data_IF_630572889324
#
_entry.id   IF_630572889324
#
_cell.length_a   1.000
_cell.length_b   1.000
_cell.length_c   1.000
_cell.angle_alpha   90.00
_cell.angle_beta   90.00
_cell.angle_gamma   90.00
#
_symmetry.space_group_name_H-M   'P 1'
#
loop_
_entity.id
_entity.type
_entity.pdbx_description
1 polymer ?
#
# COMPACT_ATOMS: atom_id res chain seq x y z
N UNK A 1 4.58 -6.59 -10.44
CA UNK A 1 3.36 -5.36 -10.04
C UNK A 1 2.87 -5.03 -10.53
N UNK A 2 2.57 -4.55 -12.06
CA UNK A 2 1.99 -3.83 -12.76
C UNK A 2 0.36 -4.50 -12.69
N UNK A 3 -0.11 -5.75 -12.29
CA UNK A 3 -0.91 -6.80 -11.98
C UNK A 3 -1.84 -6.64 -10.57
N UNK A 4 -0.36 -6.34 -9.57
CA UNK A 4 -0.94 -6.49 -7.99
C UNK A 4 -1.59 -5.15 -7.43
N UNK A 5 -0.65 -4.02 -8.11
CA UNK A 5 -0.85 -2.76 -7.78
C UNK A 5 -2.18 -1.99 -8.75
N UNK A 6 -2.47 -2.92 -9.85
CA UNK A 6 -3.75 -2.37 -11.07
C UNK A 6 -2.99 -0.93 -11.25
N UNK A 7 -2.09 -0.93 -12.08
CA UNK A 7 -1.15 0.04 -12.45
C UNK A 7 -1.75 0.25 -13.94
N UNK A 8 -2.19 1.62 -14.64
CA UNK A 8 -3.02 1.45 -15.90
C UNK A 8 -2.87 2.96 -16.24
N UNK A 9 -2.87 3.34 -17.62
CA UNK A 9 -2.13 4.64 -18.08
C UNK A 9 -1.12 3.95 -18.95
N UNK A 10 -0.68 5.52 -19.32
CA UNK A 10 1.03 5.43 -19.35
C UNK A 10 2.17 5.12 -18.45
N UNK A 11 2.65 3.99 -18.69
CA UNK A 11 3.97 3.81 -17.99
C UNK A 11 4.92 3.63 -18.56
N UNK A 12 5.73 4.62 -17.90
CA UNK A 12 7.08 4.81 -19.00
C UNK A 12 8.21 3.96 -17.60
N UNK A 13 9.36 3.52 -18.23
CA UNK A 13 10.05 2.13 -17.46
C UNK A 13 11.31 2.60 -17.84
N UNK A 14 12.12 2.67 -16.81
CA UNK A 14 13.47 3.13 -17.43
C UNK A 14 14.59 2.21 -17.07
N UNK A 15 15.05 1.44 -18.17
CA UNK A 15 16.20 0.67 -17.89
C UNK A 15 17.58 0.84 -18.02
N UNK A 16 18.04 -0.08 -17.10
CA UNK A 16 19.61 0.11 -17.18
C UNK A 16 20.10 0.38 -18.62
N UNK A 17 21.43 1.03 -18.42
CA UNK A 17 22.10 1.81 -20.24
C UNK A 17 22.48 0.13 -20.51
N UNK A 18 21.84 0.01 -21.91
CA UNK A 18 22.49 -1.23 -22.56
C UNK A 18 23.09 -0.66 -24.03
N UNK A 19 24.95 -1.18 -23.93
CA UNK A 19 24.96 -0.84 -25.19
C UNK A 19 24.55 -1.38 -26.90
N UNK A 20 24.79 -2.82 -26.65
CA UNK A 20 24.38 -3.74 -27.10
C UNK A 20 23.07 -3.43 -28.11
N UNK A 21 22.77 -3.57 -29.26
CA UNK A 21 21.56 -3.47 -29.17
C UNK A 21 20.03 -4.86 -29.23
N UNK A 22 20.95 -6.08 -29.26
CA UNK A 22 20.56 -7.58 -29.24
C UNK A 22 20.01 -7.54 -27.43
N UNK A 23 20.83 -6.77 -26.80
CA UNK A 23 20.35 -7.03 -25.23
C UNK A 23 19.21 -6.15 -25.30
N UNK A 24 19.13 -4.97 -25.62
CA UNK A 24 17.56 -4.38 -25.55
C UNK A 24 16.66 -4.43 -26.31
N UNK A 25 16.75 -5.61 -27.66
CA UNK A 25 15.41 -6.41 -27.91
C UNK A 25 15.51 -7.39 -27.34
N UNK A 26 15.94 -8.33 -26.69
CA UNK A 26 16.50 -9.35 -25.82
C UNK A 26 15.23 -9.19 -23.98
N UNK A 27 15.41 -7.54 -23.92
CA UNK A 27 14.90 -7.00 -22.83
C UNK A 27 13.19 -6.73 -22.73
N UNK A 28 12.94 -6.32 -24.47
CA UNK A 28 11.78 -5.98 -24.89
C UNK A 28 10.83 -7.30 -25.02
N UNK A 29 11.60 -8.79 -25.38
CA UNK A 29 10.86 -9.46 -25.64
C UNK A 29 10.33 -10.57 -24.50
N UNK A 30 11.35 -9.88 -23.55
CA UNK A 30 10.85 -11.10 -22.20
C UNK A 30 9.95 -9.62 -21.25
N UNK A 31 9.59 -8.73 -21.25
CA UNK A 31 9.03 -7.80 -21.15
C UNK A 31 7.29 -7.96 -21.90
N UNK A 32 7.44 -8.58 -23.03
CA UNK A 32 6.18 -8.32 -23.92
C UNK A 32 5.94 -9.44 -23.67
N UNK A 33 6.69 -11.05 -23.54
CA UNK A 33 6.27 -12.21 -23.14
C UNK A 33 5.96 -12.29 -21.90
N UNK A 34 6.15 -11.63 -20.56
CA UNK A 34 5.37 -11.39 -19.10
C UNK A 34 4.31 -10.72 -18.95
N UNK A 35 4.17 -9.81 -20.00
CA UNK A 35 2.51 -9.55 -20.13
C UNK A 35 1.74 -10.06 -21.03
N UNK A 36 1.81 -11.17 -21.87
CA UNK A 36 0.95 -11.73 -22.47
C UNK A 36 0.38 -12.24 -21.68
N UNK A 37 0.59 -12.57 -20.25
CA UNK A 37 -0.30 -13.25 -19.39
C UNK A 37 -1.10 -12.36 -18.12
N UNK A 38 -1.19 -11.33 -18.56
CA UNK A 38 -1.99 -10.01 -18.33
C UNK A 38 -3.23 -9.80 -18.80
N UNK A 39 -4.63 -10.04 -17.98
CA UNK A 39 -5.91 -9.59 -18.62
C UNK A 39 -6.19 -8.39 -19.17
N UNK A 40 -5.24 -7.47 -18.87
CA UNK A 40 -5.37 -6.11 -19.21
C UNK A 40 -4.37 -5.87 -20.59
N UNK A 41 -5.34 -4.90 -21.62
CA UNK A 41 -4.83 -4.70 -22.83
C UNK A 41 -3.72 -4.12 -22.70
N UNK A 42 -2.68 -4.12 -23.17
CA UNK A 42 -1.30 -3.63 -22.87
C UNK A 42 -0.78 -3.26 -24.66
N UNK A 43 0.00 -2.54 -24.95
CA UNK A 43 0.88 -1.89 -26.02
C UNK A 43 2.57 -1.21 -25.36
N UNK A 44 3.33 -1.47 -26.37
CA UNK A 44 4.89 -1.69 -25.80
C UNK A 44 5.35 -1.29 -26.63
N UNK A 45 6.13 0.18 -26.14
CA UNK A 45 6.87 0.84 -27.53
C UNK A 45 8.27 0.10 -27.73
N UNK A 46 9.27 0.85 -28.47
CA UNK A 46 10.39 0.14 -28.84
C UNK A 46 11.28 1.06 -27.76
N UNK A 47 12.51 0.58 -27.34
CA UNK A 47 13.43 1.80 -26.47
C UNK A 47 13.74 3.01 -27.33
N UNK A 48 13.25 4.36 -26.31
CA UNK A 48 13.40 5.71 -27.09
C UNK A 48 15.20 5.45 -27.03
N UNK A 49 15.15 7.05 -27.94
CA UNK A 49 16.16 7.63 -27.85
C UNK A 49 17.28 8.26 -26.64
N UNK A 50 16.24 7.92 -25.63
CA UNK A 50 16.65 8.31 -23.93
C UNK A 50 16.59 6.98 -23.27
N UNK A 51 16.62 5.95 -23.46
CA UNK A 51 16.64 4.80 -23.17
C UNK A 51 15.39 3.98 -22.32
N UNK A 52 14.53 4.99 -23.20
CA UNK A 52 13.17 4.86 -21.67
C UNK A 52 11.78 3.86 -22.79
N UNK A 53 11.42 2.88 -22.17
CA UNK A 53 9.83 2.03 -22.94
C UNK A 53 8.86 2.76 -22.11
N UNK A 54 8.38 2.93 -23.11
CA UNK A 54 6.71 3.65 -23.13
C UNK A 54 5.88 2.12 -23.23
N UNK A 55 4.77 2.05 -22.16
CA UNK A 55 3.54 1.50 -22.44
C UNK A 55 2.48 1.82 -21.88
N UNK A 56 1.23 1.49 -22.20
CA UNK A 56 0.05 1.75 -22.17
C UNK A 56 -0.27 0.37 -21.54
N UNK A 57 -1.38 0.43 -20.62
CA UNK A 57 -1.95 -0.94 -19.86
C UNK A 57 -3.59 0.44 -19.46
N UNK A 58 -4.64 -1.16 -20.36
CA UNK A 58 -5.82 0.11 -20.48
C UNK A 58 -5.99 -0.75 -18.32
N UNK A 59 -6.81 0.86 -18.47
CA UNK A 59 -7.02 0.94 -16.91
C UNK A 59 -8.75 0.38 -16.63
N UNK A 60 -8.72 -0.88 -16.14
CA UNK A 60 -9.73 -1.60 -15.83
C UNK A 60 -11.10 -1.31 -14.64
N UNK A 61 -9.65 -0.84 -13.43
CA UNK A 61 -10.83 -0.85 -12.38
C UNK A 61 -9.49 0.24 -11.41
N UNK A 62 -9.79 0.55 -10.33
CA UNK A 62 -8.86 2.04 -10.05
C UNK A 62 -7.69 1.03 -9.15
N UNK A 63 -6.46 1.89 -9.05
CA UNK A 63 -4.78 1.63 -8.94
C UNK A 63 -5.52 1.38 -7.18
N UNK A 64 -3.87 0.32 -7.21
CA UNK A 64 -4.30 0.08 -5.65
C UNK A 64 -4.25 1.31 -4.27
N UNK A 65 -3.34 2.11 -5.09
CA UNK A 65 -2.97 3.69 -4.42
C UNK A 65 -4.29 4.17 -4.21
N UNK A 66 -4.94 4.59 -5.20
CA UNK A 66 -6.30 5.76 -5.29
C UNK A 66 -7.25 4.79 -4.47
N UNK A 67 -7.71 3.44 -4.14
CA UNK A 67 -8.08 3.06 -3.14
C UNK A 67 -7.76 2.56 -1.45
N UNK A 68 -6.31 2.93 -1.29
CA UNK A 68 -6.09 2.88 0.21
C UNK A 68 -5.07 3.64 0.60
N UNK A 69 -4.95 4.85 -0.36
CA UNK A 69 -4.67 6.16 -0.23
C UNK A 69 -5.43 7.77 -0.41
N UNK A 70 -5.30 8.82 0.07
CA UNK A 70 -5.83 10.23 0.44
C UNK A 70 -4.87 11.04 -0.01
N UNK A 71 -5.29 12.13 -0.64
CA UNK A 71 -4.73 13.43 -1.00
C UNK A 71 -3.97 13.91 0.48
N UNK A 72 -2.90 14.01 0.21
CA UNK A 72 -1.94 14.58 1.39
C UNK A 72 -2.66 16.19 1.79
N UNK A 73 -3.27 16.42 3.01
CA UNK A 73 -3.89 17.72 2.98
C UNK A 73 -2.63 18.89 3.52
N UNK A 74 -1.10 18.25 3.18
CA UNK A 74 -0.25 19.29 4.03
C UNK A 74 0.41 20.11 2.52
N UNK A 75 0.53 19.06 1.32
CA UNK A 75 1.08 19.21 0.23
C UNK A 75 0.08 19.93 -1.22
N UNK A 76 -0.89 19.81 -0.74
CA UNK A 76 -1.83 20.42 -1.42
C UNK A 76 -2.00 19.34 -2.79
N UNK A 77 -2.18 18.17 -2.79
CA UNK A 77 -2.22 17.04 -3.18
C UNK A 77 -1.37 16.32 -4.80
N UNK A 78 0.17 17.14 -4.13
CA UNK A 78 1.04 16.26 -4.91
C UNK A 78 1.59 15.25 -3.94
N UNK A 79 0.74 14.61 -2.92
CA UNK A 79 1.10 13.45 -2.66
C UNK A 79 -0.13 12.61 -2.09
N UNK A 80 0.28 11.38 -1.66
CA UNK A 80 -0.84 10.67 -1.20
C UNK A 80 0.17 10.03 0.30
N UNK A 81 -1.46 9.57 1.10
CA UNK A 81 -0.81 9.25 2.40
C UNK A 81 -1.46 7.97 2.29
N UNK A 82 -1.67 7.13 2.94
CA UNK A 82 -2.48 6.32 3.42
C UNK A 82 -3.95 6.07 4.26
N UNK A 83 -4.95 6.07 3.47
CA UNK A 83 -6.15 6.62 4.21
C UNK A 83 -6.16 5.86 5.75
N UNK A 84 -7.02 6.85 6.47
CA UNK A 84 -7.19 6.40 7.89
C UNK A 84 -7.60 5.00 7.93
N UNK A 85 -8.41 4.13 7.02
CA UNK A 85 -9.01 3.49 6.88
C UNK A 85 -8.25 2.15 6.51
N UNK A 86 -7.10 2.27 5.84
CA UNK A 86 -5.73 1.81 5.62
C UNK A 86 -5.21 1.34 6.93
N UNK A 87 -4.42 2.21 7.51
CA UNK A 87 -3.88 2.76 8.80
C UNK A 87 -4.88 1.72 10.07
N UNK A 88 -5.94 1.84 10.03
CA UNK A 88 -6.73 0.78 10.87
C UNK A 88 -6.74 0.05 10.67
N UNK A 89 -6.38 -0.87 9.16
CA UNK A 89 -6.29 -2.13 9.01
C UNK A 89 -5.06 -2.82 9.19
N UNK A 90 -4.06 -1.67 9.03
CA UNK A 90 -2.44 -2.25 9.37
C UNK A 90 -2.67 -2.43 10.89
N UNK A 91 -2.81 -1.35 12.06
CA UNK A 91 -3.15 -2.06 13.16
C UNK A 91 -3.72 -3.10 13.55
N UNK A 92 -4.98 -3.20 13.38
CA UNK A 92 -5.51 -5.03 13.73
C UNK A 92 -4.24 -5.97 13.00
N UNK A 93 -3.93 -5.78 12.01
CA UNK A 93 -2.62 -6.72 11.56
C UNK A 93 -1.62 -7.36 12.48
N UNK A 94 -0.78 -5.85 12.88
CA UNK A 94 -0.18 -5.87 13.79
C UNK A 94 -0.18 -6.17 15.59
N UNK A 95 -1.18 -6.00 16.07
CA UNK A 95 -1.92 -6.63 16.93
C UNK A 95 -1.93 -7.83 17.25
N UNK A 96 -2.77 -8.51 16.04
CA UNK A 96 -2.65 -9.45 15.85
C UNK A 96 -1.32 -10.76 15.84
N UNK A 97 -0.14 -9.77 15.29
CA UNK A 97 1.26 -10.30 15.47
C UNK A 97 1.93 -9.79 16.52
N UNK A 98 1.90 -9.32 17.19
CA UNK A 98 1.86 -8.63 18.53
C UNK A 98 1.80 -9.75 19.84
N UNK A 99 0.33 -10.43 19.15
CA UNK A 99 -0.46 -10.95 20.44
C UNK A 99 0.63 -12.59 20.51
N UNK A 100 0.40 -13.23 18.93
CA UNK A 100 1.02 -14.84 18.56
C UNK A 100 2.72 -14.44 18.84
N UNK A 101 3.53 -13.71 19.24
CA UNK A 101 4.79 -13.50 19.83
C UNK A 101 4.70 -13.97 21.17
N UNK A 102 3.81 -12.90 21.94
CA UNK A 102 4.22 -12.48 23.18
C UNK A 102 3.05 -12.69 24.24
N UNK A 103 2.01 -13.81 23.99
CA UNK A 103 0.82 -13.57 24.61
C UNK A 103 0.68 -12.96 25.70
N UNK A 104 0.57 -11.73 25.42
CA UNK A 104 0.47 -10.55 26.59
C UNK A 104 -0.96 -10.19 26.48
N UNK A 105 -1.47 -10.32 27.87
CA UNK A 105 -2.45 -9.77 28.25
C UNK A 105 -3.48 -8.55 28.15
N UNK A 106 -2.43 -7.79 27.86
CA UNK A 106 -2.57 -6.13 27.47
C UNK A 106 -1.65 -5.77 26.63
N UNK A 107 -2.83 -4.64 25.54
CA UNK A 107 -2.11 -4.08 24.89
C UNK A 107 -2.33 -2.58 25.03
N UNK A 108 -1.34 -1.50 23.92
CA UNK A 108 -1.77 -0.21 24.06
C UNK A 108 -1.53 0.07 22.66
N UNK A 109 -2.28 0.64 22.02
CA UNK A 109 -1.95 1.45 20.42
C UNK A 109 -1.58 2.86 20.68
N UNK A 110 -1.12 3.40 20.28
CA UNK A 110 -0.54 4.93 20.26
C UNK A 110 -0.68 5.27 18.63
N UNK A 111 -1.62 6.06 17.92
CA UNK A 111 -1.59 6.33 16.59
C UNK A 111 -2.15 7.55 16.90
N UNK A 112 -1.91 8.46 15.56
CA UNK A 112 -2.64 10.07 14.67
C UNK A 112 -3.96 10.16 15.35
N UNK A 113 -4.46 11.19 15.90
CA UNK A 113 -5.66 11.41 16.85
C UNK A 113 -7.07 10.86 15.58
N UNK A 114 -7.09 11.71 14.53
CA UNK A 114 -8.12 10.70 13.26
C UNK A 114 -8.11 9.62 12.86
N UNK A 115 -6.69 8.48 13.40
CA UNK A 115 -6.80 7.27 13.00
C UNK A 115 -7.33 6.51 14.31
N UNK A 116 -7.29 6.99 15.44
CA UNK A 116 -7.71 7.00 17.47
C UNK A 116 -9.51 6.89 17.18
N UNK A 117 -9.38 8.47 16.36
CA UNK A 117 -11.00 8.45 16.71
C UNK A 117 -11.52 7.61 15.74
N UNK A 118 -11.41 6.98 14.45
CA UNK A 118 -12.08 6.51 13.37
C UNK A 118 -11.68 4.95 14.34
N UNK A 119 -11.15 4.19 14.76
CA UNK A 119 -11.00 3.10 15.82
C UNK A 119 -11.75 2.86 16.57
N UNK A 120 -12.02 4.15 17.46
CA UNK A 120 -13.33 3.97 18.38
C UNK A 120 -14.47 4.18 17.95
N UNK A 121 -15.40 4.49 16.67
CA UNK A 121 -16.34 5.28 15.92
C UNK A 121 -16.63 3.80 15.21
N UNK A 122 -15.88 3.77 14.05
CA UNK A 122 -15.92 2.49 12.98
C UNK A 122 -15.62 1.11 13.23
N UNK A 123 -14.94 0.96 13.93
CA UNK A 123 -14.00 -0.29 14.53
C UNK A 123 -14.50 -0.92 15.90
N UNK A 124 -15.32 -0.30 16.94
CA UNK A 124 -15.62 -0.66 17.87
C UNK A 124 -16.25 -1.92 18.07
N UNK A 125 -17.01 -3.15 17.07
CA UNK A 125 -17.40 -3.85 16.94
C UNK A 125 -16.34 -4.89 16.66
N UNK A 126 -15.62 -5.32 15.93
CA UNK A 126 -14.55 -5.50 14.87
C UNK A 126 -13.31 -5.72 16.40
N UNK A 127 -13.11 -4.88 17.16
CA UNK A 127 -12.16 -4.68 18.11
C UNK A 127 -12.54 -5.37 19.27
N UNK A 128 -14.27 -5.37 19.77
CA UNK A 128 -14.69 -6.03 20.88
C UNK A 128 -14.66 -7.55 19.88
N UNK A 129 -15.00 -7.94 19.14
CA UNK A 129 -14.52 -9.56 18.33
C UNK A 129 -12.95 -9.93 19.13
N UNK A 130 -12.08 -8.73 18.30
CA UNK A 130 -10.79 -9.58 18.40
C UNK A 130 -10.57 -9.41 20.22
N UNK A 131 -10.68 -8.67 20.80
CA UNK A 131 -10.33 -8.77 22.19
C UNK A 131 -11.00 -9.72 23.24
N UNK A 132 -11.85 -10.27 22.60
CA UNK A 132 -12.44 -11.24 23.26
C UNK A 132 -12.24 -12.22 22.90
N UNK A 133 -11.73 -12.73 21.62
CA UNK A 133 -10.83 -13.78 20.89
C UNK A 133 -9.50 -14.32 21.49
N UNK A 134 -8.67 -12.92 21.64
CA UNK A 134 -7.64 -12.94 22.18
C UNK A 134 -7.52 -12.95 23.33
N UNK A 135 -8.48 -12.62 24.19
CA UNK A 135 -8.28 -12.14 25.72
C UNK A 135 -7.63 -11.44 26.40
N UNK A 136 -7.55 -10.49 25.34
CA UNK A 136 -5.96 -9.53 25.58
C UNK A 136 -6.70 -7.93 25.61
N UNK A 137 -6.84 -7.37 26.59
CA UNK A 137 -7.11 -5.95 26.70
C UNK A 137 -6.47 -4.20 25.82
N UNK A 138 -7.24 -3.87 25.15
CA UNK A 138 -6.41 -3.37 24.06
C UNK A 138 -7.01 -1.72 24.08
N UNK A 139 -5.96 -0.69 24.59
CA UNK A 139 -6.24 0.07 24.93
C UNK A 139 -5.79 1.59 23.58
N UNK A 140 -6.79 2.50 23.30
CA UNK A 140 -5.84 3.50 22.12
C UNK A 140 -5.64 4.74 22.99
N UNK A 141 -4.64 5.30 22.48
CA UNK A 141 -4.61 6.62 23.05
C UNK A 141 -4.02 7.44 21.62
N UNK A 142 -3.99 8.73 21.46
CA UNK A 142 -4.33 9.77 20.30
C UNK A 142 -2.68 10.59 20.81
N UNK A 143 -1.93 10.35 19.75
CA UNK A 143 -0.62 10.94 19.52
C UNK A 143 -0.91 12.13 18.76
N UNK A 144 -0.95 13.53 19.52
CA UNK A 144 -0.78 14.71 18.49
C UNK A 144 0.44 15.23 17.44
N UNK A 145 1.46 14.18 17.87
CA UNK A 145 2.92 14.31 17.08
C UNK A 145 2.58 13.59 15.82
N UNK A 146 1.95 12.34 16.02
CA UNK A 146 1.86 11.46 14.90
C UNK A 146 1.20 11.82 13.77
N UNK A 147 1.81 11.44 12.58
CA UNK A 147 1.19 11.98 11.43
C UNK A 147 0.61 10.74 10.78
N UNK A 148 -0.52 10.86 10.36
CA UNK A 148 -1.87 9.58 9.73
C UNK A 148 -1.29 8.31 10.20
N UNK A 149 0.15 7.91 8.99
CA UNK A 149 0.67 6.61 9.25
C UNK A 149 1.16 6.17 9.93
N UNK A 150 1.60 7.27 10.89
CA UNK A 150 2.57 6.25 11.97
C UNK A 150 1.76 6.06 12.92
N UNK A 151 1.90 4.88 13.96
CA UNK A 151 1.27 4.23 15.04
C UNK A 151 2.73 3.19 15.68
N UNK A 152 2.29 2.98 17.25
CA UNK A 152 2.91 1.80 17.94
C UNK A 152 2.28 1.24 18.81
N UNK A 153 2.51 -0.56 18.81
CA UNK A 153 1.97 -1.04 19.68
C UNK A 153 2.61 -1.76 20.36
N UNK A 154 2.37 -1.05 22.21
CA UNK A 154 3.13 -1.33 23.17
C UNK A 154 2.57 -2.52 23.87
N UNK A 155 3.64 -3.35 24.31
CA UNK A 155 3.03 -4.51 25.36
C UNK A 155 3.37 -4.07 26.72
N UNK A 156 2.06 -4.51 27.61
CA UNK A 156 1.58 -3.82 28.84
C UNK A 156 1.92 -5.42 29.83
#
# INVERSE_FOLDING_TARGET
>A
QLRLRNLGGIIIIDFIDMEDEEHKRQVLRVLQQALARDPARTMVSEISALGLVEMTRKRTIESLEHRLCEPCPHCSGRGWLKSSETVCAEIFREILRAQRQFETGKLMVLAAPRVVEKMLEDYTAPLAEVTERLGTSIRFQPEEHYAQEQFDVVLL
#
